data_IF_588512924821
#
_entry.id   IF_588512924821
#
_cell.length_a   1.000
_cell.length_b   1.000
_cell.length_c   1.000
_cell.angle_alpha   90.00
_cell.angle_beta   90.00
_cell.angle_gamma   90.00
#
_symmetry.space_group_name_H-M   'P 1'
#
loop_
_entity.id
_entity.type
_entity.pdbx_description
1 polymer ?
#
# COMPACT_ATOMS: atom_id res chain seq x y z
N UNK A 1 -9.57 50.55 13.47
CA UNK A 1 -8.73 49.68 14.28
C UNK A 1 -9.32 48.16 13.70
N UNK A 2 -8.33 47.42 13.25
CA UNK A 2 -8.16 45.89 13.04
C UNK A 2 -9.62 44.95 12.67
N UNK A 3 -10.23 44.47 11.81
CA UNK A 3 -9.49 43.33 10.80
C UNK A 3 -10.61 43.49 9.80
N UNK A 4 -10.63 43.05 8.69
CA UNK A 4 -9.79 42.10 7.72
C UNK A 4 -9.93 40.26 8.14
N UNK A 5 -10.57 39.87 7.13
CA UNK A 5 -11.46 39.43 5.56
C UNK A 5 -11.72 38.07 5.48
N UNK A 6 -12.63 37.94 4.38
CA UNK A 6 -13.66 36.99 4.44
C UNK A 6 -13.31 35.54 3.81
N UNK A 7 -14.76 34.71 3.43
CA UNK A 7 -14.83 33.69 2.75
C UNK A 7 -14.98 32.68 2.50
N UNK A 8 -16.34 31.94 3.05
CA UNK A 8 -16.92 30.29 2.76
C UNK A 8 -16.17 29.84 1.41
N UNK A 9 -16.04 28.97 1.53
CA UNK A 9 -15.71 28.03 0.29
C UNK A 9 -16.36 26.33 1.21
N UNK A 10 -17.01 26.12 0.35
CA UNK A 10 -18.40 24.83 0.83
C UNK A 10 -17.34 23.85 0.30
N UNK A 11 -16.40 22.80 0.51
CA UNK A 11 -15.42 21.74 0.63
C UNK A 11 -15.93 20.62 2.27
N UNK A 12 -17.20 19.38 1.76
CA UNK A 12 -17.13 18.82 2.90
C UNK A 12 -16.16 17.98 3.45
N UNK A 13 -16.00 18.31 4.80
CA UNK A 13 -15.16 17.75 5.61
C UNK A 13 -15.64 16.16 5.85
N UNK A 14 -14.95 15.43 4.90
CA UNK A 14 -15.14 13.77 5.83
C UNK A 14 -14.23 13.46 7.27
N UNK A 15 -14.87 14.01 8.02
CA UNK A 15 -15.05 13.46 9.17
C UNK A 15 -14.44 12.13 9.57
N UNK A 16 -13.09 11.71 9.85
CA UNK A 16 -12.14 10.60 10.32
C UNK A 16 -12.21 10.92 11.54
N UNK A 17 -13.16 11.22 12.18
CA UNK A 17 -13.33 11.11 13.58
C UNK A 17 -14.62 10.06 13.90
N UNK A 18 -14.21 9.25 14.86
CA UNK A 18 -15.30 8.20 14.97
C UNK A 18 -15.56 6.75 14.58
N UNK A 19 -14.99 6.81 13.86
CA UNK A 19 -14.64 4.97 13.62
C UNK A 19 -13.43 4.00 13.93
N UNK A 20 -12.36 4.18 14.77
CA UNK A 20 -11.71 3.60 14.88
C UNK A 20 -11.28 3.15 16.67
N UNK A 21 -12.57 3.06 17.28
CA UNK A 21 -12.67 2.50 18.61
C UNK A 21 -13.52 1.08 18.59
N UNK A 22 -12.21 0.33 19.21
CA UNK A 22 -12.62 -1.22 20.10
C UNK A 22 -12.90 -2.51 19.07
N UNK A 23 -12.30 -2.91 18.60
CA UNK A 23 -11.58 -4.21 18.51
C UNK A 23 -10.72 -4.24 18.03
N UNK A 24 -8.99 -3.90 17.74
CA UNK A 24 -8.22 -5.07 17.92
C UNK A 24 -8.01 -6.14 18.48
N UNK A 25 -9.09 -7.02 18.67
CA UNK A 25 -8.77 -8.46 18.95
C UNK A 25 -7.37 -9.00 18.19
N UNK A 26 -5.92 -8.93 18.23
CA UNK A 26 -5.17 -10.30 17.95
C UNK A 26 -5.60 -11.41 18.15
N UNK A 27 -6.83 -11.75 17.84
CA UNK A 27 -7.07 -13.22 17.71
C UNK A 27 -6.70 -14.13 16.36
N UNK A 28 -6.38 -15.29 16.46
CA UNK A 28 -5.93 -16.47 15.46
C UNK A 28 -7.87 -16.71 15.20
N UNK A 29 -8.17 -16.80 14.32
CA UNK A 29 -9.58 -17.09 13.90
C UNK A 29 -9.34 -17.16 12.68
N UNK A 30 -9.36 -18.02 11.47
CA UNK A 30 -9.75 -19.48 11.72
C UNK A 30 -9.60 -20.09 10.37
N UNK A 31 -8.55 -21.53 10.42
CA UNK A 31 -7.75 -22.59 9.34
C UNK A 31 -9.07 -22.56 8.34
N UNK A 32 -8.41 -22.15 7.22
CA UNK A 32 -8.38 -22.93 5.75
C UNK A 32 -7.45 -22.72 5.61
N UNK A 33 -6.65 -24.33 5.87
CA UNK A 33 -5.51 -24.64 4.94
C UNK A 33 -6.12 -24.69 3.28
N UNK A 34 -5.72 -23.64 2.85
CA UNK A 34 -6.17 -23.55 1.40
C UNK A 34 -5.28 -24.24 0.58
N UNK A 35 -5.47 -25.57 0.22
CA UNK A 35 -5.35 -25.87 -1.47
C UNK A 35 -5.00 -25.07 -2.04
N UNK A 36 -4.26 -24.75 -2.82
CA UNK A 36 -3.97 -24.30 -4.03
C UNK A 36 -3.43 -23.17 -4.12
N UNK A 37 -2.57 -21.51 -3.42
CA UNK A 37 -2.07 -20.91 -3.47
C UNK A 37 -1.03 -20.57 -2.61
N UNK A 38 0.11 -20.46 -2.67
CA UNK A 38 1.09 -20.29 -1.89
C UNK A 38 1.37 -18.60 -1.58
N UNK A 39 1.41 -18.55 -0.47
CA UNK A 39 1.78 -17.30 0.13
C UNK A 39 2.82 -16.57 -0.90
N UNK A 40 2.73 -15.18 -0.69
CA UNK A 40 3.66 -14.38 -1.47
C UNK A 40 5.23 -14.90 -0.96
N UNK A 41 5.57 -14.85 0.14
CA UNK A 41 6.84 -15.42 0.26
C UNK A 41 6.97 -16.87 0.22
N UNK A 42 6.42 -17.72 -0.02
CA UNK A 42 6.43 -18.81 -0.75
C UNK A 42 6.64 -18.87 -2.09
N UNK A 43 6.05 -18.30 -2.58
CA UNK A 43 6.29 -17.66 -4.08
C UNK A 43 7.89 -16.66 -4.17
N UNK A 44 8.02 -16.18 -3.31
CA UNK A 44 9.55 -15.63 -3.61
C UNK A 44 10.60 -16.73 -3.60
N UNK A 45 10.72 -17.46 -2.47
CA UNK A 45 11.40 -18.71 -2.17
C UNK A 45 11.32 -19.65 -3.76
N UNK A 46 10.21 -20.19 -4.47
CA UNK A 46 9.83 -20.92 -5.64
C UNK A 46 9.75 -20.09 -6.64
N UNK A 47 10.19 -18.93 -6.74
CA UNK A 47 9.96 -18.33 -7.90
C UNK A 47 11.73 -17.46 -7.91
N UNK A 48 12.57 -17.68 -7.19
CA UNK A 48 14.16 -17.61 -7.54
C UNK A 48 14.43 -16.42 -6.71
N UNK A 49 13.28 -15.65 -6.31
CA UNK A 49 13.81 -14.37 -5.24
C UNK A 49 13.10 -13.16 -5.70
N UNK A 50 13.31 -12.12 -5.10
CA UNK A 50 11.96 -11.28 -4.97
C UNK A 50 11.43 -10.24 -6.34
N UNK A 51 13.16 -10.07 -7.02
CA UNK A 51 13.01 -9.47 -8.39
C UNK A 51 12.52 -10.56 -9.43
N UNK A 52 12.42 -11.57 -9.38
CA UNK A 52 11.84 -12.53 -10.55
C UNK A 52 10.28 -12.31 -9.92
N UNK A 53 10.02 -13.09 -8.98
CA UNK A 53 8.43 -12.56 -8.49
C UNK A 53 7.83 -11.31 -8.81
N UNK A 54 8.97 -10.01 -8.65
CA UNK A 54 8.51 -8.69 -9.12
C UNK A 54 7.95 -8.55 -10.75
N UNK A 55 8.92 -9.12 -11.42
CA UNK A 55 8.62 -9.34 -12.74
C UNK A 55 7.38 -10.52 -13.44
N UNK A 56 7.07 -11.27 -12.50
CA UNK A 56 5.89 -12.51 -12.57
C UNK A 56 5.03 -11.42 -12.46
N UNK A 57 4.63 -10.80 -11.31
CA UNK A 57 3.54 -10.09 -10.79
C UNK A 57 2.88 -9.33 -11.40
N UNK A 58 4.14 -8.23 -11.84
CA UNK A 58 3.52 -7.23 -12.52
C UNK A 58 4.24 -6.80 -13.88
N UNK A 59 3.81 -6.32 -14.65
CA UNK A 59 4.15 -6.09 -16.32
C UNK A 59 5.36 -4.93 -15.44
N UNK A 60 6.63 -5.33 -16.21
CA UNK A 60 7.75 -4.65 -15.84
C UNK A 60 7.99 -4.08 -17.46
N UNK A 61 8.38 -2.74 -17.58
CA UNK A 61 8.86 -2.50 -19.02
C UNK A 61 10.72 -2.70 -19.37
N UNK A 62 11.02 -2.82 -19.99
CA UNK A 62 12.74 -2.65 -20.70
C UNK A 62 13.25 -1.60 -19.97
N UNK A 63 14.34 -1.76 -19.12
CA UNK A 63 15.21 -0.90 -18.13
C UNK A 63 14.79 -0.80 -17.03
N UNK A 64 13.21 -1.21 -16.83
CA UNK A 64 12.86 -0.75 -15.47
C UNK A 64 13.74 -2.15 -13.93
N UNK A 65 13.84 -1.02 -13.39
CA UNK A 65 14.88 -1.33 -11.96
C UNK A 65 14.16 -2.16 -10.74
N UNK A 66 13.81 -3.52 -10.41
CA UNK A 66 13.38 -2.90 -8.74
C UNK A 66 14.48 -2.50 -7.69
N UNK A 67 14.12 -1.26 -6.89
CA UNK A 67 14.95 -0.43 -6.13
C UNK A 67 15.05 -1.39 -4.66
N UNK A 68 13.74 -1.42 -4.04
CA UNK A 68 13.09 -2.01 -2.98
C UNK A 68 12.19 -3.21 -2.78
N UNK A 69 12.06 -4.41 -2.06
CA UNK A 69 10.94 -4.62 -1.73
C UNK A 69 10.86 -4.46 -0.02
N UNK A 70 10.01 -4.63 0.50
CA UNK A 70 9.47 -4.48 1.67
C UNK A 70 8.09 -4.82 2.52
N UNK A 71 8.01 -5.21 3.07
CA UNK A 71 6.67 -5.78 3.89
C UNK A 71 6.29 -4.83 4.63
N UNK A 72 4.88 -4.44 4.22
CA UNK A 72 4.07 -3.97 5.59
C UNK A 72 2.59 -3.66 5.08
N UNK A 73 1.73 -3.11 5.41
CA UNK A 73 -0.05 -3.34 5.35
C UNK A 73 -0.16 -2.06 4.64
N UNK A 74 -1.24 -2.21 3.45
CA UNK A 74 -2.23 -1.21 2.65
C UNK A 74 -3.41 -1.17 3.78
N UNK A 75 -3.39 0.33 3.91
CA UNK A 75 -4.59 0.73 5.27
C UNK A 75 -6.22 0.88 4.10
N UNK A 76 -7.02 0.18 4.36
CA UNK A 76 -8.09 0.25 3.39
C UNK A 76 -9.55 0.39 4.13
N UNK A 77 -10.96 0.37 3.62
CA UNK A 77 -12.09 0.67 4.57
C UNK A 77 -12.06 -0.48 5.58
N UNK A 78 -11.90 -2.07 4.70
CA UNK A 78 -12.28 -3.03 5.29
C UNK A 78 -11.04 -3.75 6.60
N UNK A 79 -10.38 -2.52 6.56
CA UNK A 79 -9.41 -2.95 7.34
C UNK A 79 -7.65 -3.38 6.56
N UNK A 80 -6.27 -3.51 7.21
CA UNK A 80 -5.07 -3.29 6.79
C UNK A 80 -4.77 -4.63 6.51
N UNK A 81 -4.69 -4.86 5.03
CA UNK A 81 -4.29 -5.68 3.75
C UNK A 81 -2.77 -6.30 3.92
N UNK A 82 -2.26 -7.39 4.28
CA UNK A 82 -0.52 -7.57 4.72
C UNK A 82 -0.45 -7.80 3.06
N UNK A 83 0.75 -6.89 3.05
CA UNK A 83 1.57 -7.16 1.78
C UNK A 83 2.72 -6.99 1.51
N UNK A 84 3.23 -7.10 0.25
CA UNK A 84 4.86 -6.93 0.04
C UNK A 84 4.70 -5.02 -0.95
N UNK A 85 5.09 -4.01 -0.64
CA UNK A 85 5.40 -2.71 -1.49
C UNK A 85 6.90 -3.13 -2.04
N UNK A 86 6.80 -3.17 -3.06
CA UNK A 86 7.85 -2.99 -4.41
C UNK A 86 7.93 -1.49 -4.67
N UNK A 87 9.24 -0.73 -5.26
CA UNK A 87 9.84 0.32 -4.98
C UNK A 87 10.80 0.10 -6.19
N UNK A 88 10.53 0.38 -7.64
CA UNK A 88 10.99 0.58 -8.87
C UNK A 88 11.49 1.79 -9.28
N UNK A 89 12.21 2.11 -10.29
CA UNK A 89 12.46 3.00 -11.28
C UNK A 89 11.58 3.71 -11.89
N UNK A 90 10.28 2.85 -12.37
CA UNK A 90 9.19 3.29 -12.81
C UNK A 90 7.90 3.99 -12.06
N UNK A 91 7.60 2.56 -11.05
CA UNK A 91 6.36 2.22 -10.30
C UNK A 91 6.71 1.59 -8.48
N UNK A 92 5.69 2.38 -8.04
CA UNK A 92 5.50 1.73 -6.67
C UNK A 92 4.00 0.78 -6.66
N UNK A 93 4.24 -0.19 -6.62
CA UNK A 93 3.24 -1.83 -6.54
C UNK A 93 2.93 -2.16 -5.33
N UNK A 94 2.01 -2.82 -4.85
CA UNK A 94 1.69 -3.55 -3.91
C UNK A 94 0.83 -5.01 -4.14
N UNK A 95 1.47 -5.79 -3.47
CA UNK A 95 0.64 -7.12 -3.64
C UNK A 95 0.42 -7.52 -2.53
N UNK A 96 -1.04 -8.04 -1.95
CA UNK A 96 -1.28 -8.62 -0.98
C UNK A 96 -0.30 -10.12 -0.74
N UNK A 97 -0.34 -10.41 0.20
CA UNK A 97 0.46 -12.15 1.01
C UNK A 97 -0.46 -12.88 0.40
N UNK A 98 -1.54 -12.73 0.70
CA UNK A 98 -2.44 -13.51 0.68
C UNK A 98 -4.25 -13.34 -0.61
N UNK A 99 -4.36 -14.33 -1.60
CA UNK A 99 -5.62 -13.89 -2.43
C UNK A 99 -6.71 -13.79 -1.68
N UNK A 100 -7.37 -12.33 -1.94
CA UNK A 100 -8.64 -12.19 -1.76
C UNK A 100 -9.63 -13.12 -2.44
N UNK A 101 -11.03 -13.42 -2.10
CA UNK A 101 -12.00 -14.13 -3.12
C UNK A 101 -13.23 -13.23 -3.61
N UNK A 102 -13.36 -12.79 -5.00
CA UNK A 102 -14.10 -11.90 -5.58
C UNK A 102 -15.19 -12.62 -5.85
N UNK A 103 -15.97 -12.30 -6.40
CA UNK A 103 -17.45 -12.84 -7.01
C UNK A 103 -17.46 -12.11 -8.53
N UNK A 104 -17.58 -13.16 -9.88
CA UNK A 104 -17.38 -13.41 -10.74
C UNK A 104 -18.66 -12.69 -11.28
N UNK A 105 -18.83 -11.67 -12.16
CA UNK A 105 -20.11 -11.54 -12.64
C UNK A 105 -21.06 -12.59 -13.14
N UNK A 106 -20.46 -13.92 -13.48
CA UNK A 106 -20.81 -15.16 -14.28
C UNK A 106 -21.08 -15.93 -13.33
N UNK A 107 -21.80 -15.70 -11.80
CA UNK A 107 -21.72 -16.93 -10.94
C UNK A 107 -20.78 -17.60 -10.29
N UNK A 108 -19.44 -17.50 -9.98
CA UNK A 108 -18.65 -18.00 -9.47
C UNK A 108 -17.58 -17.12 -8.80
N UNK A 109 -16.72 -17.72 -7.97
CA UNK A 109 -15.36 -17.03 -7.62
C UNK A 109 -14.37 -17.06 -8.26
N UNK A 110 -13.53 -15.57 -8.12
CA UNK A 110 -12.11 -15.68 -8.40
C UNK A 110 -11.18 -15.26 -7.40
N UNK A 111 -10.31 -15.79 -7.16
CA UNK A 111 -9.48 -15.54 -6.38
C UNK A 111 -7.79 -15.25 -6.50
N UNK A 112 -7.87 -13.56 -6.48
CA UNK A 112 -6.78 -13.10 -7.05
C UNK A 112 -5.94 -11.96 -5.88
N UNK A 113 -4.86 -12.21 -5.71
CA UNK A 113 -4.51 -11.18 -4.93
C UNK A 113 -4.74 -9.73 -5.02
N UNK A 114 -5.12 -9.15 -3.74
CA UNK A 114 -5.03 -7.47 -4.05
C UNK A 114 -3.64 -6.66 -4.54
N UNK A 115 -3.92 -5.92 -5.82
CA UNK A 115 -2.78 -5.51 -5.92
C UNK A 115 -2.98 -3.67 -6.74
N UNK A 116 -1.67 -2.88 -5.81
CA UNK A 116 -1.61 -1.64 -6.34
C UNK A 116 -0.93 -1.19 -7.09
N UNK A 117 -0.86 -0.28 -8.70
CA UNK A 117 0.25 -0.19 -8.97
C UNK A 117 0.52 1.73 -9.64
N UNK A 118 1.52 2.02 -8.86
CA UNK A 118 1.41 3.96 -8.77
C UNK A 118 2.55 4.01 -9.34
N UNK A 119 2.32 4.20 -11.26
CA UNK A 119 3.19 5.04 -11.66
C UNK A 119 4.28 6.35 -11.06
N UNK A 120 5.28 6.19 -11.47
CA UNK A 120 6.53 6.96 -10.72
C UNK A 120 6.18 8.56 -10.91
N UNK A 121 5.29 8.56 -12.37
CA UNK A 121 5.18 10.24 -12.54
C UNK A 121 3.92 10.68 -12.59
N UNK A 122 3.10 9.46 -11.72
CA UNK A 122 1.71 10.21 -11.25
C UNK A 122 2.13 10.01 -9.92
N UNK A 123 3.20 10.33 -9.24
CA UNK A 123 3.43 10.44 -7.67
C UNK A 123 3.03 12.29 -7.41
N UNK A 124 2.53 12.85 -6.71
CA UNK A 124 2.76 14.21 -6.30
C UNK A 124 3.33 14.23 -4.91
N UNK A 125 3.17 13.69 -4.25
CA UNK A 125 3.86 13.52 -2.63
C UNK A 125 4.10 12.06 -2.09
N UNK A 126 4.98 12.33 -1.46
CA UNK A 126 5.41 10.92 -0.57
C UNK A 126 5.67 11.62 0.72
N UNK A 127 4.76 11.26 1.93
CA UNK A 127 4.66 12.19 3.49
C UNK A 127 5.15 10.98 4.36
N UNK A 128 5.84 11.02 5.55
CA UNK A 128 5.40 10.65 6.52
C UNK A 128 4.88 11.04 7.70
N UNK A 129 3.78 10.11 8.20
CA UNK A 129 2.81 10.58 9.44
C UNK A 129 3.14 9.54 10.55
N UNK A 130 2.33 9.68 11.25
CA UNK A 130 2.47 9.05 13.27
C UNK A 130 1.09 9.14 13.33
N UNK A 131 0.41 8.02 14.56
CA UNK A 131 -0.86 8.33 15.20
C UNK A 131 -0.30 8.86 16.50
N UNK A 132 -1.19 9.88 16.14
CA UNK A 132 -1.51 10.96 17.72
C UNK A 132 -1.48 10.70 18.89
N UNK A 133 -2.34 9.17 19.17
CA UNK A 133 -2.46 8.58 20.26
C UNK A 133 -1.63 7.92 20.55
N UNK A 134 -0.79 6.94 19.29
CA UNK A 134 0.33 5.77 19.31
C UNK A 134 1.42 6.29 18.43
N UNK A 135 2.43 6.54 19.21
CA UNK A 135 3.35 7.54 18.13
C UNK A 135 4.17 6.05 17.50
N UNK A 136 4.37 5.20 18.25
CA UNK A 136 5.37 3.98 17.71
C UNK A 136 4.47 3.80 15.94
N UNK A 137 3.19 4.05 15.72
CA UNK A 137 2.23 3.28 14.72
C UNK A 137 2.95 4.69 13.09
N UNK A 138 3.83 4.81 12.45
CA UNK A 138 4.29 5.24 12.04
C UNK A 138 3.56 4.73 10.19
N UNK A 139 3.25 5.85 9.52
CA UNK A 139 2.74 5.30 8.33
C UNK A 139 3.40 6.60 7.12
N UNK A 140 3.21 5.76 5.94
CA UNK A 140 3.88 6.85 4.66
C UNK A 140 2.34 6.67 3.87
N UNK A 141 1.89 8.14 3.53
CA UNK A 141 1.30 8.48 2.49
C UNK A 141 1.83 8.36 1.16
N UNK A 142 1.32 7.87 0.16
CA UNK A 142 1.84 8.39 -1.11
C UNK A 142 0.19 9.32 -1.70
N UNK A 143 0.57 10.13 -2.38
CA UNK A 143 -0.81 10.95 -2.92
C UNK A 143 -0.07 11.18 -4.15
N UNK A 144 -1.48 11.12 -4.96
CA UNK A 144 -1.30 11.09 -7.08
C UNK A 144 -1.87 12.34 -6.78
N UNK A 145 -1.14 12.74 -8.31
CA UNK A 145 -1.57 13.89 -9.13
C UNK A 145 -3.24 13.53 -9.36
N UNK A 146 -3.82 12.87 -9.10
CA UNK A 146 -5.26 12.68 -10.06
C UNK A 146 -5.98 12.23 -8.29
N UNK A 147 -5.30 12.86 -6.85
CA UNK A 147 -6.06 13.12 -6.02
C UNK A 147 -6.17 11.26 -5.28
N UNK A 148 -5.65 10.44 -5.45
CA UNK A 148 -5.91 9.33 -4.38
C UNK A 148 -4.42 9.17 -3.48
N UNK A 149 -5.09 8.73 -2.47
CA UNK A 149 -4.15 8.78 -1.21
C UNK A 149 -3.84 7.05 -1.13
N UNK A 150 -3.18 6.73 -0.59
CA UNK A 150 -2.41 5.45 -0.38
C UNK A 150 -1.88 5.18 1.13
N UNK A 151 -2.17 4.14 1.91
CA UNK A 151 -1.58 4.92 3.12
C UNK A 151 -1.03 3.20 3.71
N UNK A 152 0.45 3.76 3.84
CA UNK A 152 0.78 1.97 4.05
C UNK A 152 1.37 2.21 5.53
N UNK A 153 1.42 1.37 6.06
CA UNK A 153 1.84 1.18 7.74
C UNK A 153 2.19 -0.12 7.89
N UNK A 154 3.20 -0.32 9.65
CA UNK A 154 3.25 -1.75 9.86
C UNK A 154 5.02 -2.00 9.02
N UNK A 155 5.67 -1.11 8.66
CA UNK A 155 7.16 -1.74 7.73
C UNK A 155 7.85 -1.83 8.99
N UNK A 156 8.69 -3.00 8.24
CA UNK A 156 9.65 -3.95 9.09
C UNK A 156 10.40 -3.13 9.10
N UNK A 157 10.99 -2.37 8.43
CA UNK A 157 12.09 -0.64 8.51
C UNK A 157 11.11 0.65 7.55
N UNK A 158 10.80 0.99 8.31
CA UNK A 158 9.96 2.13 8.00
C UNK A 158 10.82 3.53 7.40
N UNK A 159 12.02 3.89 8.15
CA UNK A 159 12.37 4.52 7.80
C UNK A 159 13.75 4.21 5.99
N UNK A 160 13.92 2.67 5.81
CA UNK A 160 14.68 2.50 4.80
C UNK A 160 13.64 2.64 3.43
N UNK A 161 11.95 1.89 4.00
CA UNK A 161 11.38 1.87 3.13
C UNK A 161 11.25 3.77 2.19
N UNK A 162 10.80 4.41 3.65
CA UNK A 162 10.98 5.76 2.83
C UNK A 162 11.96 6.27 2.21
N UNK A 163 12.88 6.24 2.18
CA UNK A 163 14.53 7.39 1.82
C UNK A 163 14.23 6.11 0.47
N UNK A 164 14.26 5.00 0.03
CA UNK A 164 13.53 4.08 -1.37
C UNK A 164 12.88 4.82 -1.90
N UNK A 165 11.77 5.12 -1.21
CA UNK A 165 10.55 5.88 -2.19
C UNK A 165 10.87 7.50 -2.72
N UNK A 166 11.68 8.21 -1.53
CA UNK A 166 12.02 9.36 -2.18
C UNK A 166 12.88 9.29 -3.01
N UNK A 167 14.10 8.21 -3.10
CA UNK A 167 14.94 8.16 -4.13
C UNK A 167 14.32 8.19 -5.35
N UNK A 168 13.62 7.16 -5.48
CA UNK A 168 12.38 6.65 -6.52
C UNK A 168 12.18 7.67 -7.83
N UNK A 169 11.32 9.23 -6.09
CA UNK A 169 10.55 10.22 -6.86
C UNK A 169 11.46 11.34 -7.55
N UNK A 170 12.74 11.29 -6.22
CA UNK A 170 13.57 12.62 -7.37
C UNK A 170 14.89 11.99 -8.15
N UNK A 171 14.44 10.61 -8.60
CA UNK A 171 15.64 10.28 -9.77
C UNK A 171 14.35 10.29 -10.92
N UNK A 172 13.16 10.99 -10.84
CA UNK A 172 12.33 10.65 -12.05
C UNK A 172 12.01 12.38 -12.12
N UNK A 173 12.24 13.62 -11.45
CA UNK A 173 11.97 14.57 -11.03
C UNK A 173 13.01 15.23 -11.69
#
# INVERSE_FOLDING_TARGET
MKNRIPERVIGIPISFAHGVREHVKLGPKISETVKGKLSLGVRIVQGGGVQKVFRQIFRVEEGEKLLKASQCYLSTTAGPIAGLLFISTEKVAFCSERSLTISSPNGGFVRTPYKVVIPIEKIKRVAQSENADKPKQKYIEIVTVDHFDFWFMGFVNYEKAFKYLQQAISQFL
#
